data_IF_020947899461
#
_entry.id   IF_020947899461
#
_cell.length_a   1.000
_cell.length_b   1.000
_cell.length_c   1.000
_cell.angle_alpha   90.00
_cell.angle_beta   90.00
_cell.angle_gamma   90.00
#
_symmetry.space_group_name_H-M   'P 1'
#
loop_
_entity.id
_entity.type
_entity.pdbx_description
1 polymer ?
#
# COMPACT_ATOMS: atom_id res chain seq x y z
N UNK A 1 48.82 0.21 43.76
CA UNK A 1 47.54 0.92 43.31
C UNK A 1 47.61 0.03 41.55
N UNK A 2 48.49 -0.20 40.82
CA UNK A 2 48.16 -1.18 39.81
C UNK A 2 46.99 -2.64 39.79
N UNK A 3 47.41 -3.18 40.95
CA UNK A 3 46.16 -3.99 41.71
C UNK A 3 44.88 -3.57 41.85
N UNK A 4 45.04 -2.63 42.01
CA UNK A 4 43.42 -2.07 42.36
C UNK A 4 42.62 -1.74 40.94
N UNK A 5 43.16 -0.85 40.47
CA UNK A 5 42.96 -0.50 39.27
C UNK A 5 42.64 -2.24 38.08
N UNK A 6 42.90 -3.36 38.24
CA UNK A 6 42.96 -4.47 37.47
C UNK A 6 41.82 -4.58 38.49
N UNK A 7 41.30 -4.53 39.61
CA UNK A 7 40.56 -5.71 40.35
C UNK A 7 38.94 -4.26 39.84
N UNK A 8 39.02 -2.96 40.08
CA UNK A 8 38.10 -2.38 39.53
C UNK A 8 37.54 -2.46 38.51
N UNK A 9 38.90 -2.47 37.14
CA UNK A 9 38.23 -2.42 35.78
C UNK A 9 37.69 -4.39 35.56
N UNK A 10 38.03 -5.20 36.80
CA UNK A 10 37.29 -6.66 36.68
C UNK A 10 36.30 -6.61 37.06
N UNK A 11 35.78 -5.93 38.18
CA UNK A 11 34.56 -5.36 38.55
C UNK A 11 33.54 -4.71 38.11
N UNK A 12 34.18 -3.44 37.16
CA UNK A 12 33.20 -3.25 36.11
C UNK A 12 32.83 -3.87 35.06
N UNK A 13 33.88 -4.46 34.33
CA UNK A 13 33.73 -6.07 33.30
C UNK A 13 32.69 -6.94 34.00
N UNK A 14 32.27 -7.22 35.24
CA UNK A 14 31.88 -8.15 35.64
C UNK A 14 30.12 -7.43 36.05
N UNK A 15 29.89 -6.22 36.37
CA UNK A 15 29.16 -5.40 36.23
C UNK A 15 28.49 -4.93 35.28
N UNK A 16 29.26 -4.72 34.17
CA UNK A 16 28.73 -4.29 32.66
C UNK A 16 28.88 -5.96 31.99
N UNK A 17 29.29 -7.25 32.41
CA UNK A 17 28.62 -8.26 32.05
C UNK A 17 27.19 -8.93 32.29
N UNK A 18 26.32 -8.20 33.37
CA UNK A 18 24.89 -8.35 34.11
C UNK A 18 24.05 -6.89 33.84
N UNK A 19 24.22 -6.97 32.81
CA UNK A 19 23.03 -5.88 32.21
C UNK A 19 22.89 -6.71 30.88
N UNK A 20 22.08 -7.91 30.82
CA UNK A 20 21.48 -8.36 30.01
C UNK A 20 21.05 -7.50 28.38
N UNK A 21 21.99 -6.83 27.61
CA UNK A 21 21.04 -6.02 26.48
C UNK A 21 19.84 -6.53 26.32
N UNK A 22 18.85 -5.63 26.78
CA UNK A 22 17.46 -5.45 26.39
C UNK A 22 17.24 -6.05 24.82
N UNK A 23 16.44 -6.89 24.44
CA UNK A 23 16.26 -7.52 23.38
C UNK A 23 15.35 -6.14 22.40
N UNK A 24 15.78 -5.59 21.34
CA UNK A 24 14.80 -4.79 20.79
C UNK A 24 14.34 -5.49 19.74
N UNK A 25 13.05 -4.85 18.95
CA UNK A 25 12.43 -5.00 17.80
C UNK A 25 12.43 -3.69 16.60
N UNK A 26 12.74 -4.20 15.77
CA UNK A 26 12.21 -3.30 14.37
C UNK A 26 10.94 -3.97 13.64
N UNK A 27 10.04 -3.26 13.56
CA UNK A 27 8.96 -4.76 12.68
C UNK A 27 8.78 -3.55 11.84
N UNK A 28 8.49 -4.14 10.60
CA UNK A 28 8.34 -2.50 9.13
C UNK A 28 7.37 -3.73 8.56
N UNK A 29 6.16 -3.46 8.07
CA UNK A 29 4.85 -4.26 7.52
C UNK A 29 4.00 -3.63 7.18
N UNK A 30 3.01 -4.62 6.27
CA UNK A 30 1.82 -3.64 5.40
C UNK A 30 0.57 -3.32 6.56
N UNK A 31 0.14 -2.52 6.60
CA UNK A 31 -0.78 -2.13 8.03
C UNK A 31 -2.02 -3.17 7.65
N UNK A 32 -2.39 -3.67 6.83
CA UNK A 32 -3.62 -4.32 6.56
C UNK A 32 -3.47 -5.77 6.52
N UNK A 33 -2.01 -6.08 6.29
CA UNK A 33 -1.77 -7.70 6.72
C UNK A 33 -1.74 -8.56 8.03
N UNK A 34 -1.90 -9.28 8.12
CA UNK A 34 -2.25 -10.24 9.03
C UNK A 34 -0.98 -10.17 9.74
N UNK A 35 0.54 -10.81 9.35
CA UNK A 35 1.34 -11.17 9.35
C UNK A 35 2.15 -10.05 10.44
N UNK A 36 1.63 -8.72 9.70
CA UNK A 36 2.08 -7.63 10.44
C UNK A 36 1.39 -6.95 11.72
N UNK A 37 0.49 -7.54 11.35
CA UNK A 37 -0.65 -7.23 12.88
C UNK A 37 -0.23 -7.83 14.11
N UNK A 38 -0.02 -9.37 13.40
CA UNK A 38 0.22 -10.51 14.75
C UNK A 38 1.85 -9.87 15.07
N UNK A 39 2.38 -9.66 14.58
CA UNK A 39 3.85 -9.35 14.57
C UNK A 39 3.97 -8.29 15.80
N UNK A 40 3.52 -6.98 15.43
CA UNK A 40 2.96 -5.78 16.51
C UNK A 40 2.61 -6.71 17.42
N UNK A 41 1.32 -7.16 17.38
CA UNK A 41 0.88 -7.62 18.62
C UNK A 41 1.64 -8.52 19.42
N UNK A 42 2.36 -9.12 19.27
CA UNK A 42 3.28 -10.58 19.86
C UNK A 42 4.05 -9.38 20.66
N UNK A 43 4.90 -8.17 19.73
CA UNK A 43 6.20 -7.69 20.07
C UNK A 43 5.44 -6.81 21.71
N UNK A 44 4.39 -5.68 21.13
CA UNK A 44 3.77 -4.99 22.19
C UNK A 44 3.47 -5.85 23.68
N UNK A 45 2.72 -6.84 23.56
CA UNK A 45 2.46 -7.40 24.48
C UNK A 45 3.98 -8.43 24.95
N UNK A 46 4.59 -8.80 24.84
CA UNK A 46 6.19 -9.25 25.03
C UNK A 46 6.54 -8.21 25.73
N UNK A 47 6.72 -6.86 25.40
CA UNK A 47 7.30 -5.88 26.26
C UNK A 47 6.16 -4.91 27.45
N UNK A 48 5.22 -5.40 27.48
CA UNK A 48 3.82 -5.16 28.37
C UNK A 48 4.52 -6.41 29.90
N UNK A 49 4.85 -7.29 29.10
CA UNK A 49 5.22 -8.29 30.36
C UNK A 49 6.67 -8.77 30.89
N UNK A 50 7.23 -8.45 29.69
CA UNK A 50 8.95 -8.19 30.14
C UNK A 50 9.37 -6.83 29.69
N UNK A 51 9.26 -5.73 30.80
CA UNK A 51 9.37 -4.64 30.65
C UNK A 51 11.05 -4.73 30.94
N UNK A 52 11.61 -5.65 32.08
CA UNK A 52 13.21 -5.53 32.05
C UNK A 52 13.50 -6.82 30.98
N UNK A 53 12.89 -7.29 30.21
CA UNK A 53 14.15 -8.21 28.70
C UNK A 53 14.02 -7.40 27.28
N UNK A 54 12.90 -6.60 27.34
CA UNK A 54 12.59 -6.20 25.92
C UNK A 54 12.56 -4.74 26.12
N UNK A 55 13.29 -3.84 25.14
CA UNK A 55 12.95 -2.50 24.83
C UNK A 55 11.15 -2.25 24.46
N UNK A 56 11.29 -0.65 24.08
CA UNK A 56 10.09 -0.42 23.47
C UNK A 56 10.06 -0.28 22.18
N UNK A 57 9.55 -1.35 21.34
CA UNK A 57 9.65 -1.62 19.68
C UNK A 57 9.45 -0.69 18.91
N UNK A 58 10.25 -0.30 18.03
CA UNK A 58 9.69 0.20 16.70
C UNK A 58 9.11 0.24 15.88
N UNK A 59 7.98 -0.03 15.30
CA UNK A 59 7.21 -0.17 14.41
C UNK A 59 6.41 0.26 13.56
N UNK A 60 6.66 0.02 12.14
CA UNK A 60 6.58 1.02 11.31
C UNK A 60 5.31 0.39 10.31
N UNK A 61 4.21 0.76 10.66
CA UNK A 61 3.14 0.53 9.44
C UNK A 61 2.85 1.32 8.28
N UNK A 62 2.93 0.50 7.04
CA UNK A 62 3.57 1.05 6.05
C UNK A 62 1.85 1.00 5.09
N UNK A 63 1.59 1.55 3.85
CA UNK A 63 0.55 1.79 3.03
C UNK A 63 1.07 0.89 2.06
N UNK A 64 0.26 0.38 0.97
CA UNK A 64 0.34 -0.85 0.22
C UNK A 64 1.73 -0.63 -1.20
N UNK A 65 1.93 1.11 -1.00
CA UNK A 65 2.90 1.54 -1.93
C UNK A 65 4.05 1.91 -0.98
N UNK A 66 4.39 1.80 -0.01
CA UNK A 66 5.36 2.25 0.23
C UNK A 66 6.10 1.42 0.97
N UNK A 67 5.23 -0.19 1.42
CA UNK A 67 5.64 -1.45 1.81
C UNK A 67 6.61 -1.78 0.19
N UNK A 68 5.75 -1.73 -0.89
CA UNK A 68 6.68 -1.78 -2.03
C UNK A 68 7.81 -0.98 -2.26
N UNK A 69 7.97 -0.20 -2.36
CA UNK A 69 9.04 0.46 -2.18
C UNK A 69 10.29 0.05 -0.85
N UNK A 70 9.59 0.07 0.26
CA UNK A 70 10.56 -0.55 0.97
C UNK A 70 11.20 -2.01 0.65
N UNK A 71 10.57 -2.40 0.46
CA UNK A 71 10.83 -4.32 0.42
C UNK A 71 11.61 -3.91 -0.62
N UNK A 72 11.75 -3.51 -1.77
CA UNK A 72 12.60 -3.68 -2.93
C UNK A 72 14.00 -2.75 -2.19
N UNK A 73 13.95 -1.50 -1.49
CA UNK A 73 15.19 -1.31 -1.02
C UNK A 73 15.45 -1.95 -0.22
N UNK A 74 15.55 -2.56 0.64
CA UNK A 74 15.97 -3.34 1.91
C UNK A 74 16.62 -5.02 1.32
N UNK A 75 15.67 -5.65 0.28
CA UNK A 75 16.87 -6.75 -0.56
C UNK A 75 18.19 -6.00 -1.22
N UNK A 76 18.14 -4.87 -2.04
CA UNK A 76 18.96 -4.52 -2.75
C UNK A 76 20.03 -3.65 -1.46
N UNK A 77 19.97 -3.21 -0.59
CA UNK A 77 20.93 -2.96 0.52
C UNK A 77 21.41 -3.94 1.56
N UNK A 78 20.79 -4.63 2.32
CA UNK A 78 21.49 -6.00 3.10
C UNK A 78 20.79 -6.97 2.06
N UNK A 79 20.57 -7.58 1.30
CA UNK A 79 20.72 -8.51 0.37
C UNK A 79 20.57 -10.22 1.37
N UNK A 80 21.12 -10.90 0.89
CA UNK A 80 20.92 -12.43 1.55
C UNK A 80 19.98 -13.00 1.09
N UNK A 81 19.82 -14.25 0.86
CA UNK A 81 18.54 -15.98 0.69
C UNK A 81 17.63 -15.42 1.53
N UNK A 82 17.02 -15.29 2.54
CA UNK A 82 16.40 -14.79 3.67
C UNK A 82 15.54 -13.78 2.88
N UNK A 83 15.93 -12.60 3.06
CA UNK A 83 15.16 -11.22 2.35
C UNK A 83 14.77 -11.64 0.82
N UNK A 84 15.47 -12.25 0.21
CA UNK A 84 14.94 -12.42 -0.91
C UNK A 84 13.68 -13.43 -1.26
N UNK A 85 13.52 -14.56 -0.14
CA UNK A 85 12.71 -15.48 -0.24
C UNK A 85 11.52 -14.82 0.84
N UNK A 86 11.89 -13.62 0.95
CA UNK A 86 10.16 -13.07 2.12
C UNK A 86 9.31 -13.01 1.20
N UNK A 87 7.66 -13.99 1.44
CA UNK A 87 7.17 -13.76 0.97
C UNK A 87 5.69 -12.73 1.38
N UNK A 88 6.09 -12.54 2.65
CA UNK A 88 5.37 -12.55 3.90
C UNK A 88 5.43 -10.69 3.92
N UNK A 89 4.50 -9.90 4.23
CA UNK A 89 4.10 -8.65 4.42
C UNK A 89 4.67 -8.02 5.54
N UNK A 90 5.54 -8.66 6.42
CA UNK A 90 6.19 -7.77 7.27
C UNK A 90 7.88 -8.53 7.38
N UNK A 91 8.69 -7.56 7.85
CA UNK A 91 10.27 -7.91 8.31
C UNK A 91 10.25 -7.34 9.26
N UNK A 92 10.86 -8.03 10.27
CA UNK A 92 11.19 -8.23 11.69
C UNK A 92 13.01 -7.74 11.55
N UNK A 93 13.72 -6.91 12.56
CA UNK A 93 14.90 -7.47 12.74
C UNK A 93 14.72 -7.55 14.90
N UNK A 94 15.74 -8.10 15.00
CA UNK A 94 15.97 -8.57 16.29
C UNK A 94 17.58 -8.10 16.40
N UNK A 95 17.43 -7.04 17.35
CA UNK A 95 18.76 -6.47 17.93
C UNK A 95 19.53 -5.86 16.48
N UNK A 96 18.82 -5.09 15.11
CA UNK A 96 19.54 -4.54 14.32
C UNK A 96 19.65 -5.66 13.26
N UNK A 97 19.71 -7.25 13.57
CA UNK A 97 19.92 -8.44 12.40
C UNK A 97 18.62 -8.61 12.34
N UNK A 98 18.57 -9.11 10.95
CA UNK A 98 17.13 -9.49 10.12
C UNK A 98 16.87 -11.14 11.22
N UNK A 99 15.62 -10.94 11.87
CA UNK A 99 15.15 -12.06 11.94
C UNK A 99 14.11 -12.98 11.19
N UNK A 100 13.21 -12.40 10.57
CA UNK A 100 12.92 -13.13 9.53
C UNK A 100 11.10 -12.01 9.17
N UNK A 101 10.50 -13.17 8.84
CA UNK A 101 8.99 -12.89 9.54
C UNK A 101 7.94 -13.22 10.26
N UNK A 102 6.82 -13.17 10.87
CA UNK A 102 5.98 -13.40 12.07
C UNK A 102 6.28 -15.23 12.13
N UNK A 103 6.44 -15.78 11.43
CA UNK A 103 6.67 -17.00 11.84
C UNK A 103 8.12 -17.35 12.17
N UNK A 104 9.03 -16.81 11.94
CA UNK A 104 10.14 -16.68 12.57
C UNK A 104 10.39 -15.89 13.83
N UNK A 105 9.12 -14.61 14.64
CA UNK A 105 8.77 -14.49 15.49
C UNK A 105 8.53 -15.36 16.33
N UNK A 106 7.54 -15.89 15.99
CA UNK A 106 6.88 -17.10 16.69
C UNK A 106 7.91 -17.99 17.23
N UNK A 107 8.57 -18.43 16.45
CA UNK A 107 9.54 -20.15 16.36
C UNK A 107 10.76 -18.48 17.85
N UNK A 108 10.73 -17.65 17.56
CA UNK A 108 11.87 -17.24 18.73
C UNK A 108 10.67 -17.23 20.09
N UNK A 109 10.00 -16.54 19.71
CA UNK A 109 8.62 -16.13 21.40
C UNK A 109 8.43 -17.73 21.80
N UNK A 110 7.98 -18.54 20.90
CA UNK A 110 7.45 -20.40 21.32
C UNK A 110 8.48 -20.90 21.99
N UNK A 111 10.19 -20.91 21.63
CA UNK A 111 11.20 -21.46 22.13
C UNK A 111 11.41 -21.00 23.63
N UNK A 112 10.77 -20.10 24.13
CA UNK A 112 11.18 -19.16 25.65
C UNK A 112 9.83 -18.96 26.19
N UNK A 113 8.85 -19.01 26.00
CA UNK A 113 7.45 -18.35 26.45
C UNK A 113 6.34 -19.68 25.64
N UNK A 114 5.66 -19.70 27.06
CA UNK A 114 4.57 -20.33 26.08
C UNK A 114 3.15 -19.56 26.21
N UNK A 115 2.92 -18.61 25.11
CA UNK A 115 2.37 -17.27 25.04
C UNK A 115 0.95 -18.01 23.33
N UNK A 116 -0.02 -17.36 23.89
CA UNK A 116 -0.95 -17.47 22.77
C UNK A 116 -2.16 -16.32 22.59
N UNK A 117 -2.15 -15.71 21.45
CA UNK A 117 -3.00 -14.64 21.20
C UNK A 117 -4.35 -15.47 19.98
N UNK A 118 -5.23 -14.84 20.77
CA UNK A 118 -6.27 -15.25 19.86
C UNK A 118 -6.78 -14.14 19.31
N UNK A 119 -6.72 -13.45 18.28
CA UNK A 119 -7.06 -12.05 18.02
C UNK A 119 -7.36 -12.30 16.37
N UNK A 120 -8.72 -11.37 15.56
CA UNK A 120 -8.36 -11.08 14.65
C UNK A 120 -7.41 -10.38 13.78
N UNK A 121 -6.62 -11.17 13.68
CA UNK A 121 -5.20 -9.90 12.81
C UNK A 121 -5.50 -8.84 11.46
N UNK A 122 -6.37 -10.01 11.13
CA UNK A 122 -6.68 -9.16 9.52
C UNK A 122 -8.08 -7.89 10.10
N UNK A 123 -8.93 -7.69 11.58
CA UNK A 123 -9.73 -7.17 11.31
C UNK A 123 -8.94 -6.08 12.01
N UNK A 124 -8.04 -6.07 12.52
CA UNK A 124 -7.27 -5.14 13.11
C UNK A 124 -6.22 -4.27 12.12
N UNK A 125 -6.09 -5.14 11.05
CA UNK A 125 -5.36 -4.53 10.28
C UNK A 125 -6.37 -3.49 9.17
N UNK A 126 -7.51 -3.91 9.20
CA UNK A 126 -8.85 -3.17 8.22
C UNK A 126 -9.05 -1.86 9.38
N UNK A 127 -9.06 -2.10 10.59
CA UNK A 127 -9.35 -0.71 11.69
C UNK A 127 -7.90 0.50 11.39
N UNK A 128 -7.17 -0.58 11.57
CA UNK A 128 -5.73 0.40 11.44
C UNK A 128 -5.83 1.16 10.24
N UNK A 129 -6.37 0.88 9.23
CA UNK A 129 -6.23 1.35 7.88
C UNK A 129 -7.50 2.44 7.45
N UNK A 130 -8.25 1.99 8.28
CA UNK A 130 -9.49 2.76 8.62
C UNK A 130 -9.17 4.27 9.27
N UNK A 131 -8.85 3.78 10.51
CA UNK A 131 -8.04 4.97 11.27
C UNK A 131 -7.26 6.01 10.65
N UNK A 132 -6.23 5.59 10.11
CA UNK A 132 -5.19 6.35 9.22
C UNK A 132 -6.41 7.28 8.19
N UNK A 133 -7.75 7.09 7.49
CA UNK A 133 -8.40 7.50 6.52
C UNK A 133 -9.15 8.39 7.14
N UNK A 134 -9.81 8.11 8.26
CA UNK A 134 -10.53 9.25 9.33
C UNK A 134 -9.66 10.31 10.32
N UNK A 135 -8.80 9.95 9.95
CA UNK A 135 -7.21 10.43 10.33
C UNK A 135 -6.68 11.80 9.41
N UNK A 136 -7.20 11.37 8.42
CA UNK A 136 -6.67 12.19 7.24
C UNK A 136 -7.65 13.09 6.65
N UNK A 137 -9.06 12.30 6.76
CA UNK A 137 -10.25 13.35 6.48
C UNK A 137 -10.65 14.17 7.88
N UNK A 138 -10.25 13.65 9.19
CA UNK A 138 -9.94 14.97 10.13
C UNK A 138 -8.66 16.27 9.77
N UNK A 139 -8.03 15.76 8.93
CA UNK A 139 -7.15 16.59 8.38
C UNK A 139 -7.87 17.77 7.29
N UNK A 140 -8.99 16.91 6.92
CA UNK A 140 -9.25 17.79 5.60
C UNK A 140 -9.21 17.02 4.59
N UNK A 141 -8.63 15.99 3.82
CA UNK A 141 -8.65 15.31 2.70
C UNK A 141 -9.74 14.47 2.94
N UNK A 142 -9.76 14.29 1.48
CA UNK A 142 -10.68 13.62 0.47
C UNK A 142 -10.68 12.15 -0.20
N UNK A 143 -11.60 11.28 -0.28
CA UNK A 143 -10.89 9.85 -0.40
C UNK A 143 -12.16 9.54 -2.11
N UNK A 144 -10.86 9.10 -2.97
CA UNK A 144 -11.71 8.15 -4.27
C UNK A 144 -11.30 7.43 -4.67
N UNK A 145 -11.87 6.74 -5.00
CA UNK A 145 -11.64 4.98 -5.79
C UNK A 145 -12.05 4.92 -7.49
N UNK A 146 -11.08 4.12 -7.80
CA UNK A 146 -11.61 3.70 -9.44
C UNK A 146 -11.16 1.99 -9.71
N UNK A 147 -12.22 1.64 -9.93
CA UNK A 147 -12.51 -0.48 -10.25
C UNK A 147 -11.71 -0.24 -11.60
N UNK A 148 -11.06 -0.72 -11.73
CA UNK A 148 -10.06 -1.47 -13.21
C UNK A 148 -10.62 -2.33 -13.58
N UNK A 149 -11.41 -2.45 -14.80
CA UNK A 149 -11.16 -3.47 -15.94
C UNK A 149 -10.09 -3.80 -16.81
N UNK A 150 -9.57 -4.77 -17.22
CA UNK A 150 -8.98 -5.01 -18.67
C UNK A 150 -9.89 -6.24 -19.37
N UNK A 151 -9.98 -5.41 -20.53
CA UNK A 151 -10.79 -6.71 -21.64
C UNK A 151 -12.07 -7.09 -20.86
N UNK A 152 -12.37 -6.56 -20.09
CA UNK A 152 -13.83 -6.28 -19.10
C UNK A 152 -13.77 -7.30 -18.18
N UNK A 153 -13.05 -8.05 -17.68
CA UNK A 153 -11.87 -8.14 -16.54
C UNK A 153 -11.89 -7.29 -15.37
N UNK A 154 -12.73 -7.18 -14.11
CA UNK A 154 -12.17 -6.23 -13.22
C UNK A 154 -10.99 -6.95 -12.35
N UNK A 155 -9.59 -6.21 -12.47
CA UNK A 155 -8.38 -6.50 -12.18
C UNK A 155 -7.90 -5.88 -10.89
N UNK A 156 -9.17 -5.15 -9.97
CA UNK A 156 -8.78 -4.71 -8.74
C UNK A 156 -9.17 -3.32 -8.57
N UNK A 157 -9.35 -2.36 -7.87
CA UNK A 157 -9.62 -1.39 -6.95
C UNK A 157 -8.28 -0.16 -6.99
N UNK A 158 -8.18 0.94 -7.35
CA UNK A 158 -7.09 2.00 -6.99
C UNK A 158 -8.20 3.08 -6.31
N UNK A 159 -7.56 3.46 -4.79
CA UNK A 159 -7.84 4.20 -3.93
C UNK A 159 -7.10 5.04 -3.96
N UNK A 160 -7.43 6.54 -4.08
CA UNK A 160 -6.45 7.88 -4.05
C UNK A 160 -6.99 8.68 -2.43
N UNK A 161 -5.50 9.15 -1.88
CA UNK A 161 -5.95 10.60 -1.43
C UNK A 161 -5.99 11.63 -2.24
N UNK A 162 -6.46 12.51 -1.83
CA UNK A 162 -6.78 13.93 -2.15
C UNK A 162 -6.53 14.88 -1.46
N UNK A 163 -5.22 15.59 -1.77
CA UNK A 163 -4.72 16.89 -0.66
C UNK A 163 -5.20 18.18 -0.95
N UNK A 164 -6.53 17.81 0.01
CA UNK A 164 -7.73 18.89 -0.17
C UNK A 164 -7.61 20.34 0.59
N UNK A 165 -6.30 19.95 1.31
CA UNK A 165 -6.07 21.26 2.35
C UNK A 165 -4.76 21.54 1.32
N UNK A 166 -3.90 21.37 0.74
CA UNK A 166 -3.04 21.67 -0.09
C UNK A 166 -3.50 22.50 -1.76
N UNK A 167 -4.69 21.92 -1.92
CA UNK A 167 -4.92 22.32 -3.20
C UNK A 167 -6.55 22.00 -3.57
N UNK A 168 -7.07 22.78 -2.59
CA UNK A 168 -9.03 22.65 -2.51
C UNK A 168 -9.71 22.95 -3.95
N UNK A 169 -9.25 23.83 -4.67
CA UNK A 169 -10.38 23.63 -5.47
C UNK A 169 -10.00 22.49 -6.75
N UNK A 170 -8.79 21.78 -6.99
CA UNK A 170 -8.58 20.90 -7.99
C UNK A 170 -9.14 19.58 -7.22
N UNK A 171 -8.65 19.21 -5.93
CA UNK A 171 -9.54 18.29 -5.15
C UNK A 171 -11.30 18.26 -5.01
N UNK A 172 -11.81 19.26 -4.69
CA UNK A 172 -12.93 19.26 -5.05
C UNK A 172 -13.92 19.33 -6.66
N UNK A 173 -12.98 19.44 -7.64
CA UNK A 173 -12.97 19.57 -8.98
C UNK A 173 -12.90 17.50 -9.06
N UNK A 174 -12.45 17.61 -8.64
CA UNK A 174 -11.52 15.78 -9.04
C UNK A 174 -12.88 15.15 -8.80
N UNK A 175 -13.05 15.00 -7.16
CA UNK A 175 -13.86 14.35 -5.93
C UNK A 175 -15.06 14.58 -6.50
N UNK A 176 -15.52 15.49 -7.45
CA UNK A 176 -17.13 16.18 -7.82
C UNK A 176 -17.27 15.21 -9.15
N UNK A 177 -16.09 15.15 -9.80
CA UNK A 177 -15.90 13.90 -11.26
C UNK A 177 -16.08 13.07 -10.99
N UNK A 178 -15.09 11.94 -10.22
CA UNK A 178 -15.66 11.08 -9.51
C UNK A 178 -17.05 10.39 -9.17
N UNK A 179 -17.67 11.06 -8.72
CA UNK A 179 -18.85 11.28 -7.97
C UNK A 179 -20.08 11.48 -9.25
N UNK A 180 -19.95 11.82 -10.25
CA UNK A 180 -20.98 11.98 -11.14
C UNK A 180 -21.50 10.64 -11.53
N UNK A 181 -22.76 10.41 -11.31
CA UNK A 181 -23.07 8.82 -12.36
C UNK A 181 -23.08 9.16 -14.00
N UNK A 182 -23.38 10.14 -14.57
CA UNK A 182 -23.15 10.49 -15.94
C UNK A 182 -22.34 11.59 -16.17
N UNK A 183 -21.08 11.52 -16.97
CA UNK A 183 -20.12 12.36 -17.42
C UNK A 183 -19.54 12.42 -16.48
N UNK A 184 -19.21 11.43 -15.84
CA UNK A 184 -17.76 11.27 -14.94
C UNK A 184 -16.59 10.63 -15.30
N UNK A 185 -15.51 9.57 -14.37
CA UNK A 185 -14.49 9.27 -14.90
C UNK A 185 -15.18 7.59 -14.97
N UNK A 186 -16.57 6.93 -14.21
CA UNK A 186 -16.99 5.87 -14.46
C UNK A 186 -17.27 5.44 -16.14
N UNK A 187 -17.03 4.86 -16.73
CA UNK A 187 -16.89 4.60 -18.46
C UNK A 187 -16.20 5.02 -19.48
N UNK A 188 -14.99 5.80 -18.61
CA UNK A 188 -14.02 6.10 -19.46
C UNK A 188 -12.80 5.07 -19.10
N UNK A 189 -11.47 5.41 -20.80
CA UNK A 189 -10.41 4.13 -20.46
C UNK A 189 -9.38 5.42 -20.45
N UNK A 190 -7.95 4.10 -19.82
CA UNK A 190 -7.23 4.42 -19.65
C UNK A 190 -6.32 4.48 -20.55
N UNK A 191 -6.14 5.49 -21.62
CA UNK A 191 -5.46 5.70 -23.31
C UNK A 191 -4.40 5.73 -23.53
N UNK A 192 -3.37 5.90 -22.44
CA UNK A 192 -1.80 6.03 -22.68
C UNK A 192 -1.26 5.76 -21.62
N UNK A 193 -0.29 4.96 -21.49
CA UNK A 193 0.92 4.61 -20.79
C UNK A 193 1.82 4.76 -21.04
N UNK A 194 2.92 5.30 -20.43
CA UNK A 194 4.03 6.00 -20.88
C UNK A 194 5.13 5.07 -19.97
N UNK A 195 5.47 4.23 -20.23
CA UNK A 195 6.45 3.28 -19.39
C UNK A 195 7.21 4.08 -19.70
N UNK A 196 8.47 3.75 -18.09
CA UNK A 196 7.88 3.62 -16.97
C UNK A 196 7.30 4.75 -15.92
N UNK A 197 6.99 5.56 -16.75
CA UNK A 197 6.95 6.79 -15.87
C UNK A 197 5.27 6.96 -15.54
N UNK A 198 4.45 7.37 -16.20
CA UNK A 198 3.01 7.39 -15.77
C UNK A 198 1.51 6.85 -16.38
N UNK A 199 0.89 6.31 -15.98
CA UNK A 199 -0.71 6.27 -17.02
C UNK A 199 -1.35 7.85 -16.94
N UNK A 200 -2.08 7.65 -18.23
CA UNK A 200 -3.02 8.84 -18.47
C UNK A 200 -4.09 8.44 -18.69
N UNK A 201 -5.40 9.17 -17.87
CA UNK A 201 -7.08 8.59 -17.62
C UNK A 201 -7.91 9.93 -17.98
N UNK A 202 -8.94 9.95 -17.96
CA UNK A 202 -10.03 11.12 -18.25
C UNK A 202 -10.59 11.01 -19.55
N UNK A 203 -9.93 10.50 -20.32
CA UNK A 203 -10.53 10.10 -22.11
C UNK A 203 -11.60 11.26 -22.49
N UNK A 204 -11.40 11.52 -23.61
CA UNK A 204 -11.95 12.04 -24.88
C UNK A 204 -13.61 12.41 -24.42
N UNK A 205 -14.02 11.38 -24.14
CA UNK A 205 -15.53 10.96 -23.70
C UNK A 205 -15.44 11.81 -22.40
N UNK A 206 -15.24 12.49 -21.48
CA UNK A 206 -15.43 13.72 -20.77
C UNK A 206 -15.54 14.84 -20.93
N UNK A 207 -16.47 15.38 -20.43
CA UNK A 207 -16.55 16.86 -20.80
C UNK A 207 -15.70 17.78 -20.38
N UNK A 208 -14.58 17.93 -21.45
CA UNK A 208 -13.25 18.98 -21.47
C UNK A 208 -13.61 20.40 -20.90
N UNK A 209 -13.78 20.67 -19.70
CA UNK A 209 -13.17 22.35 -19.37
C UNK A 209 -12.01 22.05 -18.68
N UNK A 210 -11.57 23.45 -18.42
CA UNK A 210 -10.72 24.47 -17.69
C UNK A 210 -10.77 24.31 -16.18
N UNK A 211 -9.87 23.43 -15.40
CA UNK A 211 -9.24 22.66 -14.35
C UNK A 211 -8.15 24.52 -13.98
N UNK A 212 -8.66 25.20 -12.90
CA UNK A 212 -6.96 26.45 -12.44
C UNK A 212 -6.04 25.53 -12.33
N UNK A 213 -4.69 26.16 -12.73
CA UNK A 213 -3.57 25.70 -12.20
C UNK A 213 -3.53 26.33 -10.50
N UNK A 214 -3.85 25.36 -9.72
CA UNK A 214 -3.72 26.39 -7.99
C UNK A 214 -2.40 26.17 -7.52
N UNK A 215 -1.65 25.33 -8.03
CA UNK A 215 0.02 25.50 -6.96
C UNK A 215 0.35 24.09 -7.52
N UNK A 216 1.69 24.25 -7.01
CA UNK A 216 3.12 23.56 -7.18
C UNK A 216 3.51 22.74 -5.92
N UNK A 217 3.00 22.91 -4.62
CA UNK A 217 3.37 22.65 -3.31
C UNK A 217 3.46 21.11 -3.09
N UNK A 218 3.16 19.95 -4.53
CA UNK A 218 3.26 18.83 -4.11
C UNK A 218 3.97 18.65 -5.26
N UNK A 219 5.34 17.41 -4.80
CA UNK A 219 6.24 17.21 -5.55
C UNK A 219 5.79 16.04 -6.26
N UNK A 220 6.21 15.79 -7.78
CA UNK A 220 6.25 13.95 -8.17
C UNK A 220 7.60 13.14 -7.78
N UNK A 221 8.03 13.09 -6.31
CA UNK A 221 8.74 12.35 -5.94
C UNK A 221 8.93 11.22 -6.02
N UNK A 222 7.27 10.54 -5.77
CA UNK A 222 7.10 9.20 -5.83
C UNK A 222 6.41 8.37 -6.89
N UNK A 223 5.99 6.90 -6.73
CA UNK A 223 5.13 6.03 -7.17
C UNK A 223 3.42 6.91 -7.40
N UNK A 224 2.70 6.26 -7.81
CA UNK A 224 1.29 6.44 -7.45
C UNK A 224 1.11 8.01 -7.05
N UNK A 225 1.80 8.67 -7.35
CA UNK A 225 1.31 10.22 -7.35
C UNK A 225 0.26 11.12 -8.74
N UNK A 226 -0.67 11.45 -8.28
CA UNK A 226 -2.29 11.85 -8.67
C UNK A 226 -2.09 13.39 -9.38
N UNK A 227 -1.41 13.33 -10.52
CA UNK A 227 -1.64 14.96 -10.84
C UNK A 227 -2.61 15.07 -12.19
N UNK A 228 -3.04 16.45 -12.27
CA UNK A 228 -3.67 16.91 -13.84
C UNK A 228 -2.87 16.98 -14.89
N UNK A 229 -3.42 16.82 -15.99
CA UNK A 229 -2.83 16.93 -17.31
C UNK A 229 -3.49 18.56 -17.63
N UNK A 230 -2.35 19.15 -18.45
CA UNK A 230 -2.39 20.29 -19.50
C UNK A 230 -1.77 20.51 -20.69
N UNK A 231 -2.28 21.48 -21.36
CA UNK A 231 -2.44 21.57 -22.53
C UNK A 231 -0.86 22.61 -23.33
N UNK A 232 -0.21 22.54 -22.10
CA UNK A 232 1.00 23.20 -21.95
C UNK A 232 1.42 24.19 -21.00
N UNK A 233 2.42 24.74 -20.47
CA UNK A 233 3.17 25.29 -18.97
C UNK A 233 2.23 26.42 -18.63
N UNK A 234 1.84 26.64 -18.05
CA UNK A 234 0.81 27.91 -17.13
C UNK A 234 -0.71 27.84 -18.31
N UNK A 235 -0.81 26.64 -19.07
CA UNK A 235 -2.26 26.88 -19.77
C UNK A 235 -3.24 26.08 -18.40
N UNK A 236 -4.75 26.21 -18.71
CA UNK A 236 -5.61 25.82 -17.37
C UNK A 236 -5.42 24.40 -17.39
N UNK A 237 -5.60 23.49 -17.02
CA UNK A 237 -5.18 22.11 -16.25
C UNK A 237 -6.98 21.70 -17.56
N UNK A 238 -6.38 20.38 -17.91
CA UNK A 238 -8.03 19.33 -18.40
C UNK A 238 -8.33 18.67 -17.59
N UNK A 239 -9.60 18.03 -17.71
CA UNK A 239 -10.10 17.27 -16.85
C UNK A 239 -9.13 15.81 -16.77
N UNK A 240 -8.70 15.46 -17.63
CA UNK A 240 -7.84 13.99 -17.80
C UNK A 240 -6.67 14.57 -16.69
N UNK A 241 -6.02 13.16 -16.17
CA UNK A 241 -5.11 13.21 -14.89
C UNK A 241 -4.21 11.98 -15.95
N UNK A 242 -3.05 12.49 -14.72
CA UNK A 242 -1.94 10.62 -14.88
C UNK A 242 -2.15 10.29 -13.35
N UNK A 243 -1.47 8.90 -13.62
CA UNK A 243 -1.08 8.41 -11.95
C UNK A 243 0.64 8.31 -11.98
N UNK A 244 1.51 8.53 -11.21
CA UNK A 244 2.65 8.20 -11.58
C UNK A 244 3.23 6.99 -11.57
N UNK A 245 3.91 6.26 -12.43
CA UNK A 245 4.82 4.84 -12.10
C UNK A 245 6.16 5.14 -11.28
N UNK A 246 6.68 6.08 -11.42
CA UNK A 246 8.30 5.99 -10.84
C UNK A 246 7.97 7.60 -10.41
N UNK A 247 9.34 8.60 -9.54
CA UNK A 247 9.08 9.69 -9.53
C UNK A 247 9.73 10.22 -10.78
N UNK A 248 8.98 11.28 -10.79
CA UNK A 248 9.07 12.53 -11.94
C UNK A 248 9.15 13.94 -11.60
N UNK A 249 10.41 14.11 -10.98
CA UNK A 249 10.50 15.19 -10.21
C UNK A 249 10.87 16.59 -11.44
N UNK A 250 10.95 16.09 -12.65
CA UNK A 250 11.08 16.81 -14.12
C UNK A 250 9.68 17.41 -14.39
N UNK A 251 8.29 17.05 -13.66
CA UNK A 251 7.30 17.43 -13.64
C UNK A 251 6.92 18.08 -12.99
N UNK A 252 7.32 18.57 -11.95
CA UNK A 252 7.34 19.42 -10.83
C UNK A 252 7.24 21.37 -11.28
N UNK A 253 6.61 22.16 -11.13
CA UNK A 253 6.09 23.52 -11.70
C UNK A 253 5.77 23.25 -12.59
N UNK A 254 5.29 21.93 -13.30
CA UNK A 254 5.04 21.85 -14.81
C UNK A 254 3.60 21.50 -14.83
N UNK A 255 3.17 20.45 -14.01
CA UNK A 255 1.67 19.74 -13.68
C UNK A 255 1.37 20.00 -12.04
N UNK A 256 0.05 20.15 -11.90
CA UNK A 256 -0.40 19.91 -10.49
C UNK A 256 -0.55 18.41 -9.95
N UNK A 257 0.31 18.51 -9.06
CA UNK A 257 0.10 17.27 -8.38
C UNK A 257 -1.04 17.57 -7.25
N UNK A 258 -2.16 16.66 -6.69
CA UNK A 258 -2.80 16.78 -6.15
C UNK A 258 -3.73 15.57 -5.05
N UNK A 259 -2.96 14.81 -5.66
CA UNK A 259 -3.13 13.63 -4.00
C UNK A 259 -1.97 12.29 -4.72
N UNK A 260 -2.56 11.21 -4.06
CA UNK A 260 -1.61 9.81 -3.71
C UNK A 260 -2.53 8.75 -3.63
N UNK A 261 -1.52 7.62 -4.52
CA UNK A 261 -2.76 6.51 -4.37
C UNK A 261 -2.23 5.89 -3.02
N UNK A 262 -3.25 5.33 -2.33
CA UNK A 262 -2.80 4.98 -0.54
C UNK A 262 -3.17 3.00 -0.60
N UNK A 263 -3.79 2.70 -1.77
CA UNK A 263 -4.43 1.06 -1.76
C UNK A 263 -4.12 0.71 -3.40
N UNK A 264 -3.60 -0.04 -3.71
CA UNK A 264 -4.09 -0.78 -5.06
C UNK A 264 -3.01 -0.64 -6.15
N UNK A 265 -1.30 -0.87 -5.58
CA UNK A 265 -0.37 -0.65 -6.00
C UNK A 265 -0.31 -2.30 -7.00
N UNK A 266 -0.92 -2.90 -6.97
CA UNK A 266 -0.76 -4.03 -8.09
C UNK A 266 -2.10 -3.78 -9.11
N UNK A 267 -2.82 -3.62 -9.13
CA UNK A 267 -3.77 -3.17 -10.10
C UNK A 267 -2.17 -1.83 -11.05
N UNK A 268 -2.02 -0.91 -10.40
CA UNK A 268 -1.11 -0.08 -11.06
C UNK A 268 0.22 -0.62 -11.44
N UNK A 269 0.90 -2.30 -10.99
CA UNK A 269 2.07 -2.92 -11.54
C UNK A 269 1.31 -3.64 -12.88
N UNK A 270 -0.22 -3.83 -12.49
CA UNK A 270 -0.66 -4.76 -13.76
C UNK A 270 -1.26 -3.76 -15.28
N UNK A 271 -1.39 -2.64 -14.30
CA UNK A 271 -1.38 -1.42 -15.75
C UNK A 271 0.11 -1.23 -16.34
N UNK A 272 0.65 -0.88 -15.52
CA UNK A 272 2.46 -0.67 -16.14
C UNK A 272 2.71 -1.87 -17.08
N UNK A 273 2.53 -2.87 -16.95
CA UNK A 273 3.10 -4.01 -17.62
C UNK A 273 1.83 -4.65 -18.79
N UNK A 274 0.88 -3.66 -19.21
CA UNK A 274 -0.06 -3.98 -20.51
C UNK A 274 0.89 -3.81 -21.88
N UNK A 275 1.52 -4.36 -22.86
CA UNK A 275 1.67 -4.12 -23.74
C UNK A 275 1.53 -2.60 -24.40
N UNK A 276 1.67 -1.65 -25.54
CA UNK A 276 2.02 -0.72 -25.85
C UNK A 276 2.14 -0.69 -27.77
N UNK A 277 1.65 -0.12 -28.55
CA UNK A 277 1.76 0.46 -29.22
C UNK A 277 2.12 1.95 -29.45
N UNK A 278 2.90 2.78 -29.33
CA UNK A 278 3.02 4.15 -29.76
C UNK A 278 2.14 4.59 -27.83
N UNK A 279 2.83 3.76 -26.98
CA UNK A 279 1.89 4.28 -25.58
C UNK A 279 0.40 4.15 -25.73
N UNK A 280 -0.28 3.74 -26.48
CA UNK A 280 -1.46 3.12 -26.55
C UNK A 280 -1.73 1.86 -25.68
N UNK A 281 -2.46 1.40 -24.96
CA UNK A 281 -2.25 0.23 -24.69
C UNK A 281 -3.26 -0.91 -25.69
N UNK A 282 -2.71 -1.86 -25.94
CA UNK A 282 -3.16 -2.74 -26.86
C UNK A 282 -4.42 -3.34 -26.00
N UNK A 283 -4.67 -3.42 -25.28
CA UNK A 283 -5.78 -3.87 -24.48
C UNK A 283 -6.95 -3.09 -23.86
N UNK A 284 -7.77 -3.13 -23.64
CA UNK A 284 -8.94 -2.35 -23.02
C UNK A 284 -8.95 -2.15 -22.05
N UNK A 285 -8.93 -0.50 -21.33
CA UNK A 285 -8.41 -0.85 -20.01
C UNK A 285 -9.46 0.54 -19.48
N UNK A 286 -10.69 -0.33 -18.88
CA UNK A 286 -11.62 1.08 -18.52
C UNK A 286 -11.97 1.27 -16.68
N UNK A 287 -12.01 2.39 -16.61
CA UNK A 287 -12.45 2.80 -15.12
C UNK A 287 -14.21 2.47 -15.24
N UNK A 288 -14.20 1.44 -14.51
CA UNK A 288 -15.78 0.64 -14.41
C UNK A 288 -16.51 1.42 -13.53
N UNK A 289 -15.75 1.59 -12.56
CA UNK A 289 -16.28 2.50 -11.24
C UNK A 289 -15.86 3.34 -10.92
N UNK A 290 -16.14 4.42 -10.46
CA UNK A 290 -15.60 5.52 -9.40
C UNK A 290 -16.56 5.55 -8.44
N UNK A 291 -16.29 6.73 -7.87
CA UNK A 291 -16.87 7.50 -6.43
C UNK A 291 -15.86 8.20 -5.39
N UNK A 292 -16.30 9.02 -4.52
CA UNK A 292 -15.68 9.24 -3.02
C UNK A 292 -15.93 7.90 -2.72
N UNK A 293 -14.57 7.98 -1.63
CA UNK A 293 -14.83 6.78 -0.37
C UNK A 293 -15.40 7.77 0.86
N UNK A 294 -16.82 7.78 0.80
CA UNK A 294 -18.04 7.83 2.14
C UNK A 294 -17.51 6.48 2.85
N UNK A 295 -17.28 6.68 4.08
CA UNK A 295 -16.95 5.50 5.42
C UNK A 295 -18.24 5.78 6.05
N UNK A 296 -19.55 6.71 5.90
CA UNK A 296 -20.59 7.06 6.29
C UNK A 296 -21.81 5.82 6.64
N UNK A 297 -22.47 4.89 7.51
CA UNK A 297 -23.18 4.42 7.66
C UNK A 297 -24.43 4.33 6.06
N UNK A 298 -24.30 3.51 5.29
CA UNK A 298 -25.88 3.55 4.30
C UNK A 298 -26.38 2.24 4.44
N UNK A 299 -27.18 2.47 5.58
CA UNK A 299 -28.47 1.08 5.91
C UNK A 299 -28.08 -0.11 5.59
N UNK A 300 -28.37 -0.57 6.82
CA UNK A 300 -29.05 -2.08 7.38
C UNK A 300 -28.35 -3.47 7.24
N UNK A 301 -29.06 -4.40 8.04
CA UNK A 301 -27.72 -5.51 8.28
C UNK A 301 -27.99 -6.83 7.70
N UNK A 302 -26.94 -7.49 7.36
CA UNK A 302 -26.80 -8.48 6.41
C UNK A 302 -25.17 -9.34 6.77
N UNK A 303 -25.56 -10.30 7.16
CA UNK A 303 -25.46 -12.17 6.90
C UNK A 303 -23.64 -11.83 6.28
N UNK A 304 -22.85 -12.61 7.75
CA UNK A 304 -21.40 -12.69 7.24
C UNK A 304 -21.09 -14.22 6.68
N UNK A 305 -22.17 -15.06 5.81
CA UNK A 305 -21.99 -15.79 5.32
C UNK A 305 -20.89 -15.93 4.10
N UNK A 306 -20.59 -14.84 3.41
CA UNK A 306 -19.79 -14.55 2.52
C UNK A 306 -18.59 -14.53 2.67
N UNK A 307 -17.66 -13.91 4.12
CA UNK A 307 -16.56 -14.27 4.23
C UNK A 307 -15.44 -15.39 4.42
N UNK A 308 -16.28 -16.55 4.31
CA UNK A 308 -16.03 -17.83 4.66
C UNK A 308 -14.93 -18.49 3.35
N UNK A 309 -15.53 -18.05 2.17
CA UNK A 309 -15.00 -18.41 0.81
C UNK A 309 -13.63 -17.27 0.43
N UNK A 310 -13.97 -15.58 1.11
CA UNK A 310 -12.65 -14.74 1.14
C UNK A 310 -11.46 -15.76 1.71
N UNK A 311 -11.31 -16.46 2.75
CA UNK A 311 -10.23 -16.82 3.59
C UNK A 311 -9.57 -18.14 2.73
N UNK A 312 -10.29 -18.68 1.94
CA UNK A 312 -10.49 -19.96 1.46
C UNK A 312 -9.35 -19.68 0.02
N UNK A 313 -9.00 -18.01 -0.33
CA UNK A 313 -8.16 -17.70 -1.92
C UNK A 313 -6.92 -17.10 -1.67
N UNK A 314 -6.37 -17.32 -0.24
CA UNK A 314 -4.85 -16.67 0.05
C UNK A 314 -4.00 -17.58 -0.38
N UNK A 315 -3.64 -18.01 -1.69
CA UNK A 315 -2.44 -18.69 -2.22
C UNK A 315 -0.67 -18.02 -2.44
N UNK A 316 -0.10 -18.44 -1.85
CA UNK A 316 0.63 -17.35 -2.33
C UNK A 316 1.32 -17.19 -3.08
N UNK A 317 1.39 -16.13 -3.96
CA UNK A 317 2.24 -16.06 -5.30
C UNK A 317 3.76 -16.64 -5.61
N UNK A 318 3.33 -17.72 -5.65
CA UNK A 318 4.87 -18.23 -6.35
C UNK A 318 5.01 -17.85 -7.34
N UNK A 319 6.07 -17.44 -8.17
CA UNK A 319 6.14 -17.48 -9.75
C UNK A 319 6.82 -15.97 -10.63
N UNK A 320 6.82 -14.90 -9.85
CA UNK A 320 7.67 -13.78 -10.35
C UNK A 320 9.26 -13.80 -9.43
N UNK A 321 10.11 -14.71 -9.76
CA UNK A 321 11.28 -14.19 -10.16
C UNK A 321 12.09 -12.83 -11.10
N UNK A 322 12.85 -12.10 -10.20
CA UNK A 322 12.94 -11.05 -10.69
C UNK A 322 13.90 -10.57 -11.82
N UNK A 323 14.17 -11.78 -12.17
CA UNK A 323 14.88 -11.55 -13.67
C UNK A 323 14.10 -11.76 -15.09
N UNK A 324 13.96 -10.81 -15.35
CA UNK A 324 13.24 -10.64 -16.94
C UNK A 324 14.25 -9.59 -17.24
N UNK A 325 15.01 -9.13 -17.29
CA UNK A 325 16.02 -8.25 -18.37
C UNK A 325 16.40 -9.09 -19.33
N UNK A 326 15.58 -9.20 -20.53
CA UNK A 326 16.08 -10.18 -21.64
C UNK A 326 14.91 -11.43 -22.03
N UNK A 327 14.05 -11.46 -22.68
CA UNK A 327 13.32 -12.09 -23.49
C UNK A 327 12.71 -12.43 -24.81
N UNK A 328 12.85 -11.98 -25.68
CA UNK A 328 12.31 -12.32 -27.12
C UNK A 328 12.30 -13.65 -27.27
N UNK A 329 11.44 -13.68 -27.64
CA UNK A 329 10.35 -15.16 -28.20
C UNK A 329 9.55 -15.69 -26.96
N UNK A 330 8.97 -15.84 -26.60
CA UNK A 330 7.46 -16.79 -25.87
C UNK A 330 5.89 -16.86 -26.07
N UNK A 331 6.05 -17.35 -27.72
CA UNK A 331 4.60 -18.08 -28.07
C UNK A 331 4.79 -19.25 -26.86
N UNK A 332 3.67 -19.21 -25.95
CA UNK A 332 3.13 -20.56 -25.73
C UNK A 332 2.28 -20.39 -24.62
N UNK A 333 1.16 -21.03 -25.54
CA UNK A 333 -0.33 -21.16 -24.49
C UNK A 333 -0.42 -21.25 -23.50
N UNK A 334 -1.32 -20.23 -22.16
CA UNK A 334 -1.95 -20.23 -20.80
C UNK A 334 -3.44 -20.55 -21.15
N UNK A 335 -3.46 -21.89 -20.84
CA UNK A 335 -4.94 -22.34 -20.75
C UNK A 335 -5.31 -22.25 -19.65
N UNK A 336 -5.99 -21.03 -19.35
CA UNK A 336 -6.85 -20.99 -18.03
C UNK A 336 -7.79 -21.80 -17.30
N UNK A 337 -7.53 -22.51 -16.67
CA UNK A 337 -8.47 -22.97 -15.48
C UNK A 337 -9.79 -22.54 -15.13
N UNK A 338 -11.00 -22.70 -15.46
CA UNK A 338 -12.17 -22.25 -14.76
C UNK A 338 -12.18 -22.48 -13.78
N UNK A 339 -11.85 -21.25 -12.60
CA UNK A 339 -12.88 -21.05 -11.28
C UNK A 339 -12.35 -19.42 -11.17
N UNK A 340 -12.93 -18.65 -12.03
CA UNK A 340 -12.38 -17.36 -11.65
C UNK A 340 -13.87 -16.48 -10.92
N UNK A 341 -14.06 -16.68 -9.98
CA UNK A 341 -14.73 -15.02 -8.91
C UNK A 341 -13.21 -14.46 -8.54
N UNK A 342 -13.58 -12.89 -9.04
CA UNK A 342 -12.74 -12.19 -8.29
C UNK A 342 -12.66 -11.94 -6.74
N UNK A 343 -11.02 -11.64 -6.46
CA UNK A 343 -11.46 -11.41 -5.00
C UNK A 343 -11.84 -10.35 -4.42
N UNK A 344 -12.60 -10.20 -3.26
CA UNK A 344 -13.67 -9.64 -2.59
C UNK A 344 -12.10 -7.96 -2.57
N UNK A 345 -12.80 -7.02 -3.10
CA UNK A 345 -12.62 -5.87 -3.20
C UNK A 345 -12.12 -5.04 -1.62
N UNK A 346 -11.06 -4.64 -1.01
CA UNK A 346 -10.44 -3.74 0.18
C UNK A 346 -11.81 -2.83 0.50
N UNK A 347 -12.11 -2.75 -0.77
CA UNK A 347 -12.87 -1.07 -0.41
C UNK A 347 -14.50 -2.09 0.01
N UNK A 348 -14.96 -2.96 -0.47
CA UNK A 348 -16.11 -3.85 0.12
C UNK A 348 -15.85 -4.38 1.52
N UNK A 349 -14.94 -4.95 1.32
CA UNK A 349 -14.50 -4.90 2.96
C UNK A 349 -14.10 -4.04 4.29
N UNK A 350 -13.40 -3.09 3.65
CA UNK A 350 -13.51 -1.99 4.65
C UNK A 350 -15.17 -1.02 4.70
N UNK A 351 -15.74 -1.62 3.75
CA UNK A 351 -17.36 -1.16 4.38
C UNK A 351 -17.75 -2.09 4.97
N UNK A 352 -17.86 -3.10 5.24
CA UNK A 352 -18.39 -4.28 5.93
C UNK A 352 -17.44 -4.58 7.35
N UNK A 353 -16.52 -4.06 7.84
CA UNK A 353 -15.66 -3.68 8.94
C UNK A 353 -16.37 -2.71 9.35
N UNK A 354 -16.22 -1.35 8.75
CA UNK A 354 -16.65 -0.25 9.67
C UNK A 354 -18.41 -0.18 9.54
N UNK A 355 -19.75 -0.96 9.36
CA UNK A 355 -20.62 -1.45 9.29
C UNK A 355 -20.57 -2.19 10.98
N UNK A 356 -19.95 -2.98 11.05
CA UNK A 356 -19.80 -3.95 12.11
C UNK A 356 -19.44 -3.44 14.04
N UNK A 357 -18.60 -2.58 13.44
CA UNK A 357 -18.01 -1.53 14.76
C UNK A 357 -18.82 -0.46 14.91
N UNK A 358 -20.10 0.15 14.17
CA UNK A 358 -20.73 0.66 14.59
C UNK A 358 -22.20 0.59 14.95
N UNK A 359 -22.69 -0.66 15.13
CA UNK A 359 -24.07 -1.18 14.98
C UNK A 359 -24.00 -1.87 16.48
#
# INVERSE_FOLDING_TARGET
YYQRLIKDVNQFNEMSSKHELKISFNVYGLITSREFQLAKTYIERLRARLPQEYCKPNIVSMLDLDWNLFILKIRREIGGEKLWTLKKQVVIFKNEELLGDDEDLLEFVGSKYRFTIFEEFECIGAQQFINYIEQQKVNGNTFVYFTIAVDQQIIGTLLFELYATAVPTISKIFLKTCAKKVGGYSGTCIQRIVWPSWIQCGGWCLEQYKVPCENYSISHNKRGVLSMCNNGKHIDNCTQFFVTLEPTPWMDYKYVAFGQLINGDHVLRILQNIPTLYEEPLKKIDIVKSGELDLRPTFGPKDLSYLKDFLATRDPISGLHPDVTDVRDCSSDYSLGSDNQPPCDIIDYLLEMYREENE
#
